data_IF_839485558096
#
_entry.id   IF_839485558096
#
_cell.length_a   1.000
_cell.length_b   1.000
_cell.length_c   1.000
_cell.angle_alpha   90.00
_cell.angle_beta   90.00
_cell.angle_gamma   90.00
#
_symmetry.space_group_name_H-M   'P 1'
#
loop_
_entity.id
_entity.type
_entity.pdbx_description
1 polymer ?
#
# COMPACT_ATOMS: atom_id res chain seq x y z
N UNK A 1 7.49 0.55 4.56
CA UNK A 1 7.06 1.10 6.43
C UNK A 1 6.70 -0.13 7.02
N UNK A 2 6.40 -1.51 6.58
CA UNK A 2 5.76 -2.19 7.02
C UNK A 2 6.64 -3.08 8.26
N UNK A 3 8.29 -2.90 8.43
CA UNK A 3 8.74 -3.28 9.24
C UNK A 3 8.70 -2.15 10.84
N UNK A 4 9.15 -1.14 10.57
CA UNK A 4 9.04 -0.21 11.68
C UNK A 4 7.64 -0.32 11.90
N UNK A 5 6.24 -0.24 11.02
CA UNK A 5 5.46 -0.28 12.02
C UNK A 5 5.20 -2.01 13.12
N UNK A 6 5.89 -2.93 12.37
CA UNK A 6 5.69 -3.84 13.18
C UNK A 6 6.50 -4.19 14.22
N UNK A 7 7.66 -3.17 14.74
CA UNK A 7 8.36 -2.89 15.54
C UNK A 7 7.32 -1.92 16.37
N UNK A 8 6.70 -0.67 16.04
CA UNK A 8 5.86 0.10 16.56
C UNK A 8 4.91 -0.69 17.38
N UNK A 9 4.26 -1.65 16.74
CA UNK A 9 2.93 -2.81 17.31
C UNK A 9 3.34 -3.90 17.00
N UNK A 10 3.67 -4.53 17.92
CA UNK A 10 3.90 -5.58 17.70
C UNK A 10 2.53 -6.82 17.80
N UNK A 11 1.92 -6.32 17.68
CA UNK A 11 0.54 -7.29 17.54
C UNK A 11 -0.19 -7.71 16.21
N UNK A 12 0.67 -6.52 15.63
CA UNK A 12 0.24 -6.92 13.75
C UNK A 12 0.39 -7.99 13.72
N UNK A 13 -0.33 -8.58 12.31
CA UNK A 13 0.14 -9.65 11.40
C UNK A 13 0.35 -9.25 10.26
N UNK A 14 1.81 -9.13 10.12
CA UNK A 14 2.51 -8.38 8.61
C UNK A 14 2.42 -9.57 7.56
N UNK A 15 2.24 -8.74 6.42
CA UNK A 15 2.85 -9.25 5.07
C UNK A 15 3.57 -8.27 4.55
N UNK A 16 4.93 -8.47 3.62
CA UNK A 16 5.59 -7.61 3.50
C UNK A 16 5.50 -8.36 1.61
N UNK A 17 5.38 -7.83 0.80
CA UNK A 17 5.50 -8.03 -0.86
C UNK A 17 6.07 -6.97 -1.51
N UNK A 18 7.29 -7.64 -2.40
CA UNK A 18 7.80 -7.00 -2.60
C UNK A 18 8.54 -8.51 -4.97
N UNK A 19 8.61 -7.71 -5.52
CA UNK A 19 8.83 -8.64 -7.03
C UNK A 19 10.20 -8.92 -7.21
N UNK A 20 11.11 -8.06 -5.76
CA UNK A 20 12.65 -8.35 -6.27
C UNK A 20 13.20 -9.54 -5.02
N UNK A 21 13.14 -10.30 -5.53
CA UNK A 21 13.60 -12.06 -4.64
C UNK A 21 14.98 -11.08 -3.48
N UNK A 22 15.99 -10.61 -4.20
CA UNK A 22 16.75 -9.86 -2.87
C UNK A 22 16.59 -9.41 -2.03
N UNK A 23 15.76 -8.34 -2.66
CA UNK A 23 15.17 -7.51 -1.23
C UNK A 23 13.98 -8.05 -0.31
N UNK A 24 13.06 -9.27 -0.89
CA UNK A 24 12.65 -10.06 0.03
C UNK A 24 13.52 -11.00 1.19
N UNK A 25 14.56 -11.49 0.34
CA UNK A 25 15.63 -11.84 1.36
C UNK A 25 16.06 -10.84 2.25
N UNK A 26 16.46 -10.04 1.82
CA UNK A 26 17.24 -8.86 3.08
C UNK A 26 15.72 -8.91 4.40
N UNK A 27 14.53 -8.49 3.61
CA UNK A 27 13.14 -8.05 5.03
C UNK A 27 13.54 -10.08 6.19
N UNK A 28 13.31 -10.90 5.02
CA UNK A 28 13.50 -11.91 6.06
C UNK A 28 14.93 -12.01 7.20
N UNK A 29 15.85 -11.89 6.38
CA UNK A 29 17.07 -11.46 7.43
C UNK A 29 16.78 -10.46 8.55
N UNK A 30 16.27 -9.62 8.10
CA UNK A 30 16.02 -8.42 9.41
C UNK A 30 15.31 -8.81 10.20
N UNK A 31 13.73 -9.41 9.62
CA UNK A 31 13.26 -10.12 10.79
C UNK A 31 13.55 -11.16 11.44
N UNK A 32 14.54 -11.75 11.17
CA UNK A 32 15.51 -12.79 12.13
C UNK A 32 16.07 -12.42 12.80
N UNK A 33 17.18 -11.37 12.43
CA UNK A 33 18.32 -11.22 13.10
C UNK A 33 17.19 -10.07 14.16
N UNK A 34 16.22 -9.44 14.28
CA UNK A 34 15.11 -8.69 15.52
C UNK A 34 14.36 -9.48 16.17
N UNK A 35 14.21 -10.79 15.52
CA UNK A 35 13.13 -11.83 16.71
C UNK A 35 11.88 -11.03 16.17
N UNK A 36 11.51 -10.68 15.04
CA UNK A 36 10.10 -10.16 14.68
C UNK A 36 9.29 -11.61 14.11
N UNK A 37 8.28 -11.70 14.96
CA UNK A 37 7.14 -13.27 14.63
C UNK A 37 5.86 -12.89 14.49
N UNK A 38 5.07 -13.75 13.84
CA UNK A 38 4.02 -13.30 12.67
C UNK A 38 4.33 -11.95 11.33
N UNK A 39 5.57 -12.39 10.35
CA UNK A 39 6.06 -11.49 9.76
C UNK A 39 5.95 -12.64 8.00
N UNK A 40 4.92 -12.30 7.02
CA UNK A 40 5.34 -12.79 5.77
C UNK A 40 5.83 -11.97 4.84
N UNK A 41 6.84 -12.49 4.40
CA UNK A 41 7.65 -12.21 3.39
C UNK A 41 7.39 -12.72 1.91
N UNK A 42 6.72 -11.93 0.73
CA UNK A 42 6.33 -12.87 -0.26
C UNK A 42 6.61 -12.26 -1.57
N UNK A 43 7.84 -13.27 -1.84
CA UNK A 43 8.43 -12.27 -3.59
C UNK A 43 7.63 -12.89 -4.41
N UNK A 44 6.79 -12.28 -4.64
CA UNK A 44 5.65 -11.66 -5.97
C UNK A 44 5.18 -10.52 -6.74
N UNK A 45 4.33 -10.32 -7.28
CA UNK A 45 3.93 -9.04 -7.82
C UNK A 45 2.44 -9.21 -7.38
N UNK A 46 1.81 -7.85 -7.03
CA UNK A 46 0.99 -7.45 -6.54
C UNK A 46 -0.69 -7.76 -7.48
N UNK A 47 -0.13 -7.57 -8.55
CA UNK A 47 -1.41 -7.91 -9.64
C UNK A 47 -1.15 -9.27 -9.88
N UNK A 48 -0.37 -10.63 -9.35
CA UNK A 48 0.11 -11.62 -9.46
C UNK A 48 -0.21 -12.50 -7.80
N UNK A 49 -0.85 -11.82 -7.01
CA UNK A 49 -1.34 -12.54 -6.02
C UNK A 49 -2.70 -12.53 -5.99
N UNK A 50 -3.63 -13.34 -6.72
CA UNK A 50 -4.99 -12.92 -6.25
C UNK A 50 -5.71 -13.58 -4.93
N UNK A 51 -4.75 -14.07 -4.62
CA UNK A 51 -5.21 -14.90 -3.52
C UNK A 51 -5.43 -14.20 -2.41
N UNK A 52 -4.66 -13.40 -1.67
CA UNK A 52 -4.40 -12.09 -1.34
C UNK A 52 -5.59 -11.08 -1.07
N UNK A 53 -6.62 -11.32 -2.21
CA UNK A 53 -7.62 -9.99 -1.97
C UNK A 53 -8.21 -10.19 -1.15
N UNK A 54 -8.70 -8.79 -0.44
CA UNK A 54 -9.75 -8.75 0.30
C UNK A 54 -9.20 -9.16 1.82
N UNK A 55 -8.26 -9.64 2.43
CA UNK A 55 -7.79 -10.13 3.45
C UNK A 55 -7.05 -9.44 4.34
N UNK A 56 -6.75 -8.30 4.18
CA UNK A 56 -5.99 -7.09 5.24
C UNK A 56 -7.13 -5.64 5.74
N UNK A 57 -6.35 -6.22 7.11
CA UNK A 57 -7.47 -4.43 7.32
C UNK A 57 -7.10 -3.31 6.84
N UNK A 58 -5.42 -3.19 6.61
CA UNK A 58 -4.97 -2.29 5.78
C UNK A 58 -3.78 -2.53 4.80
N UNK A 59 -3.82 -1.77 3.72
CA UNK A 59 -2.39 -1.77 2.97
C UNK A 59 -1.77 -0.62 3.26
N UNK A 60 0.25 -0.54 2.96
CA UNK A 60 0.67 0.70 3.40
C UNK A 60 1.47 0.12 2.10
N UNK A 61 1.67 1.72 1.57
CA UNK A 61 3.05 2.06 0.47
C UNK A 61 3.83 3.38 0.52
N UNK A 62 5.01 3.24 0.35
CA UNK A 62 5.69 4.40 -0.06
C UNK A 62 6.27 4.17 -1.41
N UNK A 63 6.22 5.42 -1.96
CA UNK A 63 7.44 5.41 -3.19
C UNK A 63 7.51 4.20 -4.45
N UNK A 64 6.62 4.05 -4.44
CA UNK A 64 6.82 2.82 -5.26
C UNK A 64 6.18 3.20 -6.76
N UNK A 65 5.09 3.92 -6.80
CA UNK A 65 4.23 4.41 -8.30
C UNK A 65 3.60 5.94 -7.96
N UNK A 66 3.45 6.57 -8.88
CA UNK A 66 2.11 7.37 -8.50
C UNK A 66 0.58 7.01 -8.14
N UNK A 67 -0.24 7.74 -7.47
CA UNK A 67 -1.04 7.58 -6.48
C UNK A 67 -2.31 6.36 -7.40
N UNK A 68 -2.81 6.98 -8.58
CA UNK A 68 -3.67 6.20 -9.55
C UNK A 68 -3.38 4.51 -9.33
N UNK A 69 -1.78 4.34 -9.58
CA UNK A 69 -1.34 2.61 -9.70
C UNK A 69 -1.17 2.63 -8.50
N UNK A 70 -0.64 3.31 -6.91
CA UNK A 70 -1.05 2.69 -5.85
C UNK A 70 -2.42 2.32 -5.63
N UNK A 71 -3.14 2.93 -5.84
CA UNK A 71 -4.69 2.44 -5.57
C UNK A 71 -5.19 0.93 -5.85
N UNK A 72 -4.47 0.93 -7.76
CA UNK A 72 -4.91 -0.96 -8.02
C UNK A 72 -4.08 -1.42 -7.58
N UNK A 73 -2.73 -1.36 -6.98
CA UNK A 73 -2.34 -2.57 -6.62
C UNK A 73 -2.40 -3.00 -4.99
N UNK A 74 -3.40 -1.74 -4.25
CA UNK A 74 -3.16 -1.75 -2.89
C UNK A 74 -4.57 -2.32 -2.86
N UNK A 75 -6.13 -1.40 -2.74
CA UNK A 75 -6.74 -1.48 -2.63
C UNK A 75 -7.95 -2.59 -2.88
N UNK A 76 -7.31 -3.87 -3.97
CA UNK A 76 -7.95 -5.38 -3.96
C UNK A 76 -7.98 -5.70 -2.66
N UNK A 77 -6.14 -5.62 -1.94
CA UNK A 77 -6.00 -6.58 -1.12
C UNK A 77 -6.51 -5.82 0.37
N UNK A 78 -7.52 -4.88 0.18
CA UNK A 78 -8.14 -4.37 1.47
C UNK A 78 -9.70 -4.93 1.76
N UNK A 79 -9.42 -5.36 2.75
CA UNK A 79 -10.97 -5.59 3.00
C UNK A 79 -12.11 -4.63 3.29
N UNK A 80 -13.44 -4.66 2.75
CA UNK A 80 -14.50 -3.34 3.18
C UNK A 80 -14.62 -3.62 4.43
N UNK A 81 -14.43 -2.04 4.70
CA UNK A 81 -14.30 -1.30 6.33
C UNK A 81 -12.69 -1.14 6.38
N UNK A 82 -11.83 -1.87 5.66
CA UNK A 82 -10.19 -1.24 5.69
C UNK A 82 -10.09 -0.12 5.52
N UNK A 83 -8.50 0.24 5.11
CA UNK A 83 -8.16 0.95 4.75
C UNK A 83 -7.00 1.22 3.70
N UNK A 84 -6.37 2.01 3.12
CA UNK A 84 -5.09 2.10 2.33
C UNK A 84 -4.30 3.37 2.79
N UNK A 85 -3.12 3.10 2.98
CA UNK A 85 -2.38 4.60 3.46
C UNK A 85 -1.27 4.52 2.69
N UNK A 86 -1.68 5.55 1.67
CA UNK A 86 -0.46 5.84 0.43
C UNK A 86 1.06 6.94 1.37
N UNK A 87 1.86 6.85 1.39
CA UNK A 87 3.35 7.58 1.96
C UNK A 87 3.47 8.18 1.03
N UNK A 88 3.33 9.34 0.72
CA UNK A 88 3.59 10.47 -0.20
C UNK A 88 4.55 11.74 0.37
N UNK A 89 4.79 12.44 -0.43
CA UNK A 89 5.76 13.76 -0.28
C UNK A 89 4.91 14.72 0.24
N UNK A 90 5.77 16.42 0.32
CA UNK A 90 4.80 17.12 0.88
C UNK A 90 3.64 17.50 0.40
N UNK A 91 3.36 17.41 -0.85
CA UNK A 91 2.05 17.83 -1.67
C UNK A 91 2.06 16.61 -3.02
N UNK A 92 0.97 16.44 -2.79
CA UNK A 92 0.10 15.28 -3.38
C UNK A 92 -1.03 15.33 -3.99
N UNK A 93 -1.50 16.79 -3.61
CA UNK A 93 -2.66 17.33 -4.44
C UNK A 93 -3.27 16.81 -5.92
N UNK A 94 -2.29 17.67 -6.84
CA UNK A 94 -2.57 16.90 -7.86
C UNK A 94 -2.37 15.34 -8.13
N UNK A 95 -2.02 14.60 -7.52
CA UNK A 95 -1.47 13.14 -7.68
C UNK A 95 -3.48 12.24 -7.15
N UNK A 96 -3.40 12.96 -6.35
CA UNK A 96 -4.62 12.63 -5.54
C UNK A 96 -6.10 13.04 -6.59
N UNK A 97 -6.11 14.21 -7.35
CA UNK A 97 -6.99 14.72 -8.67
C UNK A 97 -6.98 13.62 -9.37
N UNK A 98 -5.99 13.51 -9.57
CA UNK A 98 -5.66 12.11 -10.85
C UNK A 98 -6.18 10.63 -10.36
N UNK A 99 -5.96 10.41 -9.47
CA UNK A 99 -6.95 9.49 -8.70
C UNK A 99 -7.91 8.87 -8.39
N UNK A 100 -8.80 9.96 -8.24
CA UNK A 100 -10.10 10.08 -7.76
C UNK A 100 -10.99 8.81 -8.41
N UNK A 101 -10.77 8.95 -10.11
CA UNK A 101 -11.54 8.04 -10.43
C UNK A 101 -11.15 6.60 -10.30
N UNK A 102 -10.03 6.52 -10.17
CA UNK A 102 -9.50 5.01 -9.73
C UNK A 102 -9.80 4.40 -8.17
N UNK A 103 -9.53 5.33 -7.68
CA UNK A 103 -10.14 5.51 -6.11
C UNK A 103 -11.66 4.96 -6.00
N UNK A 104 -12.34 5.21 -6.94
CA UNK A 104 -13.94 5.02 -6.78
C UNK A 104 -13.99 3.47 -7.15
N UNK A 105 -13.35 3.50 -8.48
CA UNK A 105 -13.67 2.01 -9.13
C UNK A 105 -12.96 1.31 -8.82
N UNK A 106 -12.22 1.19 -7.87
CA UNK A 106 -11.57 -0.06 -6.68
C UNK A 106 -12.42 0.05 -5.40
N UNK A 107 -13.87 0.54 -5.24
CA UNK A 107 -14.08 0.56 -4.43
C UNK A 107 -13.39 1.33 -3.37
N UNK A 108 -13.12 2.35 -3.17
CA UNK A 108 -12.45 2.97 -2.07
C UNK A 108 -12.99 4.92 -2.24
N UNK A 109 -12.89 5.45 -1.08
CA UNK A 109 -13.56 7.14 -0.89
C UNK A 109 -11.99 7.29 0.19
N UNK A 110 -11.92 8.12 -0.84
CA UNK A 110 -10.68 9.19 0.31
C UNK A 110 -11.58 9.75 1.21
N UNK A 111 -10.75 9.81 2.61
CA UNK A 111 -10.90 10.24 3.91
C UNK A 111 -10.50 11.63 3.99
N UNK A 112 -9.25 11.68 4.18
CA UNK A 112 -8.31 12.62 4.33
C UNK A 112 -6.88 12.63 4.04
N UNK A 113 -6.75 13.60 3.86
CA UNK A 113 -4.34 13.72 3.90
C UNK A 113 -4.01 14.18 4.97
N UNK A 114 -3.09 13.12 5.73
CA UNK A 114 -2.35 13.80 6.87
C UNK A 114 -1.48 14.25 6.59
N UNK A 115 -0.86 15.15 7.31
CA UNK A 115 0.75 16.02 6.96
C UNK A 115 0.95 16.08 8.46
N UNK A 116 2.80 15.48 8.02
CA UNK A 116 3.46 15.46 9.19
C UNK A 116 4.84 15.88 8.82
N UNK A 117 5.81 16.30 9.89
CA UNK A 117 7.26 16.54 9.95
C UNK A 117 8.15 15.69 10.60
N UNK A 118 9.08 15.32 10.18
CA UNK A 118 9.86 14.42 10.29
C UNK A 118 10.81 14.86 11.20
N UNK A 119 10.67 14.73 13.36
CA UNK A 119 10.97 15.24 14.03
C UNK A 119 12.44 15.26 13.65
N UNK A 120 12.82 16.65 14.30
CA UNK A 120 14.61 17.48 14.22
C UNK A 120 14.94 17.46 12.66
N UNK A 121 13.68 17.58 11.72
CA UNK A 121 13.79 18.54 10.40
C UNK A 121 12.86 19.18 10.09
N UNK A 122 12.79 19.68 8.67
CA UNK A 122 12.18 20.52 8.17
C UNK A 122 11.25 19.74 6.98
N UNK A 123 11.80 18.94 7.11
CA UNK A 123 10.88 17.17 5.82
C UNK A 123 9.51 17.15 6.31
N UNK A 124 8.70 17.58 5.49
CA UNK A 124 7.32 17.30 5.57
C UNK A 124 6.83 15.93 4.73
N UNK A 125 6.37 15.10 5.30
CA UNK A 125 5.27 14.32 4.32
C UNK A 125 3.97 14.17 4.89
N UNK A 126 3.38 13.50 3.72
CA UNK A 126 1.67 13.37 3.99
C UNK A 126 1.84 12.27 4.09
N UNK A 127 -0.21 11.35 4.25
CA UNK A 127 -0.41 10.04 3.91
C UNK A 127 -1.83 10.57 3.59
N UNK A 128 -1.83 9.57 2.43
CA UNK A 128 -3.26 9.89 1.78
C UNK A 128 -3.90 8.76 2.33
N UNK A 129 -5.13 9.16 3.40
CA UNK A 129 -6.36 7.57 3.54
C UNK A 129 -6.92 7.50 2.98
N UNK A 130 -7.36 6.17 2.53
CA UNK A 130 -9.08 5.77 1.02
C UNK A 130 -8.80 4.49 1.98
N UNK A 131 -10.43 5.19 2.38
CA UNK A 131 -11.39 4.14 2.64
C UNK A 131 -11.36 2.97 2.09
N UNK A 132 -11.58 1.71 2.22
CA UNK A 132 -12.43 0.53 1.67
C UNK A 132 -13.70 0.73 1.55
N UNK A 133 -14.56 0.97 0.90
CA UNK A 133 -16.12 1.24 0.77
C UNK A 133 -17.14 0.57 0.45
N UNK A 134 -16.12 -0.43 -0.83
CA UNK A 134 -17.24 -1.41 -1.71
C UNK A 134 -15.99 -2.12 -1.92
N UNK A 135 -16.69 -3.53 -2.19
CA UNK A 135 -15.61 -4.75 -2.80
C UNK A 135 -15.02 -4.09 -4.61
N UNK A 136 -13.63 -4.85 -4.60
CA UNK A 136 -12.64 -3.86 -5.64
C UNK A 136 -13.33 -5.04 -7.02
N UNK A 137 -13.73 -4.58 -7.76
CA UNK A 137 -14.39 -5.66 -9.11
C UNK A 137 -13.37 -7.23 -9.33
N UNK A 138 -13.15 -7.98 -10.12
CA UNK A 138 -12.81 -8.88 -9.96
C UNK A 138 -11.51 -8.88 -11.66
N UNK A 139 -11.79 -8.28 -12.04
CA UNK A 139 -10.84 -7.33 -12.77
C UNK A 139 -9.69 -6.79 -12.76
N UNK A 140 -9.62 -6.40 -11.65
CA UNK A 140 -8.62 -5.35 -10.78
C UNK A 140 -7.87 -6.47 -9.97
N UNK A 141 -6.32 -6.38 -9.88
CA UNK A 141 -5.68 -5.31 -10.24
C UNK A 141 -5.13 -5.95 -11.95
N UNK A 142 -5.06 -4.93 -12.58
CA UNK A 142 -4.60 -5.21 -14.39
C UNK A 142 -3.16 -5.55 -14.28
N UNK A 143 -2.70 -5.94 -15.17
CA UNK A 143 -1.47 -6.57 -15.38
C UNK A 143 -0.85 -5.08 -15.50
N UNK A 144 0.73 -5.34 -15.07
CA UNK A 144 1.19 -3.60 -14.70
C UNK A 144 1.46 -2.89 -16.23
N UNK A 145 1.68 -3.67 -17.10
CA UNK A 145 1.67 -2.97 -18.72
C UNK A 145 0.80 -1.85 -18.87
N UNK A 146 -0.57 -2.96 -18.34
CA UNK A 146 -1.51 -2.01 -19.27
C UNK A 146 -2.19 -0.53 -18.22
N UNK A 147 -2.05 -1.23 -16.75
CA UNK A 147 -1.47 -0.12 -15.59
C UNK A 147 -0.94 1.54 -16.07
N UNK A 148 0.43 0.83 -16.50
CA UNK A 148 0.84 2.12 -17.16
C UNK A 148 0.45 2.87 -18.39
N UNK A 149 -0.16 2.06 -18.98
CA UNK A 149 -0.71 2.81 -20.38
C UNK A 149 -2.21 3.26 -20.21
N UNK A 150 -2.90 2.76 -19.60
CA UNK A 150 -4.37 3.15 -19.46
C UNK A 150 -4.50 3.58 -18.03
N UNK A 151 -4.71 5.08 -17.63
CA UNK A 151 -5.25 5.30 -16.35
C UNK A 151 -6.55 5.59 -15.65
N UNK A 152 -7.09 4.56 -14.56
CA UNK A 152 -7.97 4.58 -14.41
C UNK A 152 -9.52 5.81 -14.30
#
# INVERSE_FOLDING_TARGET
>A
PGLPLKIAQPDISLTLLDSLDKRVRFLGDVCAATGLTDVTCLHTRAEEAPELRGQFDAAVSRAVARLYLLCELCLPFVRTGGVFLAMKGPDCAAELDEARSAIRKLGGTYERTAHYTIPGTDVTHSVVVIRKTAPTPPKYPRRWAKMQKEHL
#
